data_IF_317678858497
#
_entry.id   IF_317678858497
#
_cell.length_a   1.000
_cell.length_b   1.000
_cell.length_c   1.000
_cell.angle_alpha   90.00
_cell.angle_beta   90.00
_cell.angle_gamma   90.00
#
_symmetry.space_group_name_H-M   'P 1'
#
loop_
_entity.id
_entity.type
_entity.pdbx_description
1 polymer ?
#
# COMPACT_ATOMS: atom_id res chain seq x y z
N UNK A 1 15.36 17.65 15.38
CA UNK A 1 15.12 16.36 15.80
C UNK A 1 15.09 15.64 14.13
N UNK A 2 16.65 14.13 14.31
CA UNK A 2 16.48 13.90 13.35
C UNK A 2 16.37 12.36 13.45
N UNK A 3 16.18 11.96 12.14
CA UNK A 3 15.38 10.65 12.39
C UNK A 3 15.91 9.51 11.10
N UNK A 4 17.12 8.61 11.57
CA UNK A 4 17.05 7.73 11.06
C UNK A 4 15.99 6.47 10.43
N UNK A 5 16.13 6.15 9.09
CA UNK A 5 15.27 5.30 8.47
C UNK A 5 15.70 3.83 8.29
N UNK A 6 15.81 3.19 9.59
CA UNK A 6 16.37 1.24 8.82
C UNK A 6 16.08 1.09 8.06
N UNK A 7 16.92 0.68 6.83
CA UNK A 7 16.95 0.08 5.83
C UNK A 7 16.81 -1.54 5.79
N UNK A 8 17.25 -2.20 6.84
CA UNK A 8 17.21 -3.64 7.22
C UNK A 8 16.32 -4.51 6.84
N UNK A 9 16.99 -5.63 5.98
CA UNK A 9 15.99 -6.25 5.00
C UNK A 9 15.38 -5.83 3.73
N UNK A 10 15.66 -4.56 3.77
CA UNK A 10 14.93 -3.65 2.32
C UNK A 10 15.02 -4.64 1.02
N UNK A 11 16.16 -5.14 0.84
CA UNK A 11 16.85 -5.99 -0.25
C UNK A 11 15.83 -6.85 -0.50
N UNK A 12 14.71 -7.83 0.34
CA UNK A 12 14.20 -9.09 0.35
C UNK A 12 12.63 -8.04 0.33
N UNK A 13 11.97 -6.52 0.64
CA UNK A 13 11.12 -6.38 0.32
C UNK A 13 11.05 -5.37 -0.29
N UNK A 14 12.02 -4.91 -1.00
CA UNK A 14 11.98 -3.69 -2.18
C UNK A 14 11.34 -3.36 -3.23
N UNK A 15 10.71 -4.65 -3.70
CA UNK A 15 9.39 -4.79 -4.49
C UNK A 15 8.13 -5.21 -3.78
N UNK A 16 7.95 -4.71 -2.57
CA UNK A 16 6.68 -5.15 -1.82
C UNK A 16 6.41 -3.51 -1.58
N UNK A 17 4.56 -3.54 -1.18
CA UNK A 17 4.54 -2.36 -0.09
C UNK A 17 5.10 -1.73 0.86
N UNK A 18 5.65 -2.62 1.56
CA UNK A 18 6.84 -2.56 2.45
C UNK A 18 7.95 -1.76 2.18
N UNK A 19 8.28 -1.77 0.93
CA UNK A 19 9.49 -0.89 -0.03
C UNK A 19 8.97 0.22 -0.50
N UNK A 20 7.98 0.19 -0.60
CA UNK A 20 7.18 2.08 -1.34
C UNK A 20 6.94 2.59 -0.31
N UNK A 21 6.32 2.26 0.97
CA UNK A 21 6.31 2.41 2.15
C UNK A 21 7.57 3.23 2.67
N UNK A 22 8.35 2.49 2.57
CA UNK A 22 9.77 3.32 3.00
C UNK A 22 10.53 4.55 2.08
N UNK A 23 9.93 4.53 0.92
CA UNK A 23 10.19 5.29 0.10
C UNK A 23 9.58 6.85 0.24
N UNK A 24 7.95 6.25 0.44
CA UNK A 24 7.10 7.46 1.17
C UNK A 24 7.60 8.11 2.40
N UNK A 25 8.17 7.51 3.46
CA UNK A 25 8.48 7.92 4.62
C UNK A 25 9.73 8.66 4.45
N UNK A 26 10.62 8.65 3.86
CA UNK A 26 11.96 9.38 3.71
C UNK A 26 10.90 10.84 2.99
N UNK A 27 10.19 10.64 1.45
CA UNK A 27 9.55 12.19 1.33
C UNK A 27 8.56 12.52 2.27
N UNK A 28 8.34 12.18 3.18
CA UNK A 28 7.40 12.68 4.32
C UNK A 28 8.01 13.33 5.35
N UNK A 29 9.46 12.54 5.53
CA UNK A 29 10.44 13.61 6.50
C UNK A 29 10.80 14.45 5.69
N UNK A 30 11.29 14.72 4.45
CA UNK A 30 11.52 15.99 3.97
C UNK A 30 10.28 16.99 3.34
N UNK A 31 9.10 16.73 3.48
CA UNK A 31 7.71 17.57 3.41
C UNK A 31 7.21 17.81 4.65
N UNK A 32 7.88 17.74 5.53
CA UNK A 32 7.42 17.76 7.16
C UNK A 32 8.63 18.12 7.38
N UNK A 33 9.68 18.73 6.92
CA UNK A 33 11.00 19.53 7.43
C UNK A 33 11.54 18.73 8.22
N UNK A 34 11.63 17.21 8.81
CA UNK A 34 12.38 16.56 9.34
C UNK A 34 13.20 16.35 9.05
N UNK A 35 14.41 15.99 9.81
CA UNK A 35 16.20 15.46 9.47
C UNK A 35 16.21 14.70 8.81
N UNK A 36 16.74 14.21 7.77
CA UNK A 36 17.04 12.46 7.72
C UNK A 36 18.57 12.32 8.22
N UNK A 37 18.50 11.82 9.63
CA UNK A 37 20.18 11.31 9.88
C UNK A 37 20.57 10.39 8.93
N UNK A 38 22.24 10.29 8.96
CA UNK A 38 22.96 9.80 7.60
C UNK A 38 23.21 8.39 8.35
N UNK A 39 23.32 8.30 9.97
CA UNK A 39 23.46 7.18 10.63
C UNK A 39 22.34 7.09 11.59
N UNK A 40 22.15 5.79 12.17
CA UNK A 40 21.31 5.80 13.45
C UNK A 40 22.12 6.17 14.40
N UNK A 41 23.60 6.58 14.53
CA UNK A 41 24.56 6.83 15.63
C UNK A 41 23.92 8.56 16.04
N UNK A 42 23.40 9.19 15.01
CA UNK A 42 23.31 10.27 14.92
C UNK A 42 21.65 11.35 14.90
N UNK A 43 20.93 10.20 14.78
CA UNK A 43 19.85 9.95 15.02
C UNK A 43 19.39 10.63 16.03
N UNK A 44 17.85 11.18 16.48
CA UNK A 44 17.17 11.01 17.95
C UNK A 44 16.65 10.02 17.59
N UNK A 45 15.87 9.90 16.81
CA UNK A 45 14.82 8.18 16.45
C UNK A 45 15.42 7.60 15.45
N UNK A 46 15.62 6.71 15.83
CA UNK A 46 15.69 5.18 14.64
C UNK A 46 13.93 4.42 14.42
N UNK A 47 13.71 5.01 13.07
CA UNK A 47 12.75 4.39 12.75
C UNK A 47 12.99 3.04 11.76
N UNK A 48 12.02 1.99 12.34
CA UNK A 48 12.16 0.84 11.78
C UNK A 48 10.74 -0.10 11.07
N UNK A 49 10.92 -0.45 9.68
CA UNK A 49 10.26 -0.87 8.99
C UNK A 49 9.77 -2.49 8.66
N UNK A 50 10.68 -3.26 9.36
CA UNK A 50 10.57 -4.84 9.00
C UNK A 50 10.94 -5.31 10.40
N UNK A 51 10.29 -6.77 10.60
CA UNK A 51 10.67 -7.82 11.85
C UNK A 51 11.33 -8.35 11.48
N UNK A 52 12.16 -8.67 10.27
CA UNK A 52 13.59 -9.52 10.44
C UNK A 52 14.73 -9.30 12.15
N UNK A 53 15.22 -10.52 12.13
CA UNK A 53 16.17 -10.73 13.10
C UNK A 53 17.21 -9.30 13.33
N UNK A 54 17.57 -8.73 12.50
CA UNK A 54 18.75 -7.62 11.93
C UNK A 54 18.14 -6.30 12.92
N UNK A 55 16.62 -6.01 12.67
CA UNK A 55 15.77 -5.21 12.98
C UNK A 55 15.25 -4.93 14.35
N UNK A 56 15.49 -6.39 15.22
CA UNK A 56 15.47 -6.66 17.00
C UNK A 56 17.21 -6.29 16.98
N UNK A 57 18.26 -6.24 16.13
CA UNK A 57 19.35 -6.12 16.68
C UNK A 57 19.84 -4.95 16.64
N UNK A 58 19.03 -4.00 15.60
CA UNK A 58 19.13 -2.43 15.16
C UNK A 58 18.42 -1.74 16.25
N UNK A 59 17.13 -2.22 17.19
CA UNK A 59 15.91 -1.66 17.99
C UNK A 59 16.70 -1.80 19.57
N UNK A 60 17.55 -3.13 19.31
CA UNK A 60 18.43 -2.72 21.20
C UNK A 60 19.73 -2.03 21.03
N UNK A 61 20.48 -2.27 20.05
CA UNK A 61 21.30 -1.24 19.75
C UNK A 61 21.02 0.21 20.11
N UNK A 62 20.09 0.89 19.05
CA UNK A 62 19.56 1.93 19.41
C UNK A 62 19.36 2.28 20.55
N UNK A 63 18.42 1.56 21.11
CA UNK A 63 17.95 1.89 23.03
C UNK A 63 19.07 1.52 23.99
N UNK A 64 20.19 1.02 23.56
CA UNK A 64 21.30 0.76 24.76
C UNK A 64 22.33 2.28 24.53
N UNK A 65 21.91 3.03 23.06
CA UNK A 65 22.72 3.93 22.81
C UNK A 65 21.97 5.29 23.54
N UNK A 66 20.61 5.27 23.98
CA UNK A 66 19.42 5.82 24.31
C UNK A 66 18.81 6.97 23.39
N UNK A 67 18.53 6.36 22.29
CA UNK A 67 17.84 6.37 21.44
C UNK A 67 16.62 6.31 21.23
N UNK A 68 15.78 7.12 20.74
CA UNK A 68 14.05 6.39 20.71
C UNK A 68 13.67 5.51 19.52
N UNK A 69 13.18 4.29 19.65
CA UNK A 69 12.83 3.61 18.73
C UNK A 69 11.10 3.46 18.55
N UNK A 70 11.52 3.77 17.22
CA UNK A 70 9.44 4.16 16.50
C UNK A 70 9.49 2.69 15.76
N UNK A 71 8.42 1.77 15.86
CA UNK A 71 8.14 0.57 14.91
C UNK A 71 7.27 1.07 13.72
N UNK A 72 7.49 0.65 12.94
CA UNK A 72 6.25 1.19 11.62
C UNK A 72 5.64 -0.45 11.47
N UNK A 73 4.36 -0.50 11.89
CA UNK A 73 3.83 -1.82 11.79
C UNK A 73 3.17 -2.09 10.75
N UNK A 74 3.87 -2.62 9.43
CA UNK A 74 3.31 -3.38 8.55
C UNK A 74 2.74 -4.82 8.48
N UNK A 75 3.56 -5.20 9.50
CA UNK A 75 3.27 -6.59 9.15
C UNK A 75 1.63 -6.87 9.91
N UNK A 76 0.66 -8.14 9.76
CA UNK A 76 0.08 -8.50 10.52
C UNK A 76 0.05 -10.21 10.47
N UNK A 77 -0.59 -10.50 11.66
CA UNK A 77 -0.98 -12.16 11.61
C UNK A 77 -1.97 -12.34 10.34
N UNK A 78 -3.23 -11.06 9.92
CA UNK A 78 -3.97 -11.66 9.10
C UNK A 78 -3.47 -11.40 7.44
N UNK A 79 -2.45 -10.14 7.58
CA UNK A 79 -1.88 -10.03 6.13
C UNK A 79 -1.08 -10.94 5.68
N UNK A 80 -0.24 -11.72 6.96
CA UNK A 80 0.61 -12.57 6.33
C UNK A 80 -0.10 -14.11 5.66
N UNK A 81 -1.68 -14.43 6.52
CA UNK A 81 -1.99 -15.31 5.92
C UNK A 81 -2.43 -15.41 4.46
N UNK A 82 -2.73 -16.65 3.81
CA UNK A 82 -2.47 -17.05 2.37
C UNK A 82 -1.75 -15.93 1.47
N UNK A 83 -0.55 -15.78 1.97
CA UNK A 83 0.39 -14.98 1.31
C UNK A 83 1.23 -15.99 1.07
N UNK A 84 1.40 -17.20 1.14
CA UNK A 84 2.59 -18.30 0.64
C UNK A 84 2.34 -19.33 1.16
N UNK A 85 2.82 -20.68 0.59
CA UNK A 85 2.24 -22.00 1.32
C UNK A 85 3.17 -22.23 2.73
N UNK A 86 2.41 -22.75 3.32
CA UNK A 86 2.61 -22.79 4.62
C UNK A 86 2.27 -21.70 5.20
N UNK A 87 2.35 -20.26 5.12
CA UNK A 87 1.58 -19.21 6.03
C UNK A 87 0.77 -19.18 6.82
N UNK A 88 -0.26 -19.87 6.99
CA UNK A 88 -1.39 -20.60 7.83
C UNK A 88 -1.30 -21.24 9.30
N UNK A 89 -0.39 -22.30 9.23
CA UNK A 89 0.55 -22.96 9.42
C UNK A 89 1.48 -22.24 10.86
N UNK A 90 1.97 -20.96 10.15
CA UNK A 90 2.97 -20.41 10.79
C UNK A 90 2.32 -19.49 11.13
N UNK A 91 1.47 -18.52 11.17
CA UNK A 91 0.70 -17.54 11.52
C UNK A 91 0.71 -17.13 13.03
N UNK A 92 0.29 -17.99 13.84
CA UNK A 92 -0.02 -18.15 14.64
C UNK A 92 1.19 -17.34 15.86
N UNK A 93 2.57 -18.34 15.13
CA UNK A 93 3.79 -18.34 15.55
C UNK A 93 4.49 -16.56 14.86
N UNK A 94 4.42 -16.26 14.24
CA UNK A 94 4.01 -14.78 13.04
C UNK A 94 3.69 -13.71 14.38
N UNK A 95 2.55 -14.03 14.76
CA UNK A 95 1.80 -13.19 15.68
C UNK A 95 2.64 -12.84 17.02
N UNK A 96 3.13 -14.00 17.19
CA UNK A 96 3.67 -13.89 18.72
C UNK A 96 5.44 -13.04 18.19
N UNK A 97 5.97 -13.47 16.95
CA UNK A 97 7.44 -12.80 16.63
C UNK A 97 7.29 -11.53 16.54
N UNK A 98 6.17 -10.61 15.89
CA UNK A 98 5.63 -8.97 15.67
C UNK A 98 5.23 -8.59 17.17
N UNK A 99 4.32 -9.65 17.52
CA UNK A 99 4.23 -8.51 19.28
C UNK A 99 5.50 -8.49 19.60
N UNK A 100 6.85 -9.49 19.82
CA UNK A 100 7.33 -9.24 20.82
C UNK A 100 8.34 -8.08 20.26
N UNK A 101 8.98 -8.05 18.33
CA UNK A 101 9.08 -6.63 17.76
C UNK A 101 8.84 -5.37 17.54
N UNK A 102 7.08 -5.27 17.83
CA UNK A 102 6.62 -4.02 18.03
C UNK A 102 6.65 -3.61 19.46
N UNK A 103 7.05 -4.52 20.33
CA UNK A 103 6.98 -4.39 21.90
C UNK A 103 8.57 -3.59 22.24
N UNK A 104 9.90 -3.87 21.49
CA UNK A 104 10.58 -3.17 21.57
C UNK A 104 10.59 -1.60 20.91
N UNK A 105 9.80 -0.88 20.63
CA UNK A 105 9.61 -0.12 20.20
C UNK A 105 9.47 0.77 21.47
N UNK A 106 9.33 2.30 21.48
CA UNK A 106 9.11 3.10 22.14
C UNK A 106 7.88 3.59 22.52
N UNK A 107 7.44 3.72 20.64
CA UNK A 107 5.64 3.79 20.41
C UNK A 107 6.17 2.90 19.01
N UNK A 108 4.80 2.62 18.29
CA UNK A 108 4.35 1.95 16.85
C UNK A 108 3.25 2.32 16.46
N UNK A 109 3.84 2.70 15.19
CA UNK A 109 2.92 3.37 13.89
C UNK A 109 2.53 2.21 13.46
N UNK A 110 1.49 2.27 12.98
CA UNK A 110 0.43 1.60 11.60
C UNK A 110 -0.38 2.66 10.95
N UNK A 111 -0.74 2.05 9.22
CA UNK A 111 -1.29 2.96 8.43
C UNK A 111 -2.85 3.19 8.79
N UNK A 112 -3.44 2.28 9.10
CA UNK A 112 -4.94 2.98 9.57
C UNK A 112 -5.77 2.00 10.84
N UNK A 113 -6.42 2.70 11.24
CA UNK A 113 -7.25 2.10 12.37
C UNK A 113 -7.13 0.88 12.72
N UNK A 114 -7.70 0.40 11.44
CA UNK A 114 -8.21 -1.07 10.97
C UNK A 114 -7.08 -1.73 12.02
N UNK A 115 -5.63 -1.74 11.34
CA UNK A 115 -4.46 -2.18 11.32
C UNK A 115 -3.81 -2.44 12.74
N UNK A 116 -4.25 -0.73 13.53
CA UNK A 116 -3.55 -0.51 15.12
C UNK A 116 -4.89 -1.41 15.61
N UNK A 117 -6.26 -1.64 15.66
CA UNK A 117 -7.07 -2.27 16.57
C UNK A 117 -6.43 -3.96 16.05
N UNK A 118 -5.38 -4.24 15.54
CA UNK A 118 -5.43 -5.65 15.29
C UNK A 118 -3.84 -5.44 15.80
N UNK A 119 -3.29 -4.55 15.79
CA UNK A 119 -1.75 -4.72 16.75
C UNK A 119 -2.34 -4.90 18.38
N UNK A 120 -3.16 -4.12 18.80
CA UNK A 120 -3.86 -3.80 20.07
C UNK A 120 -4.43 -5.42 20.61
N UNK A 121 -5.19 -5.57 19.95
CA UNK A 121 -5.60 -7.05 19.78
C UNK A 121 -4.58 -8.13 20.18
N UNK A 122 -2.86 -8.00 19.80
CA UNK A 122 -2.71 -8.61 19.92
C UNK A 122 -1.62 -8.47 21.51
N UNK A 123 -2.32 -7.47 22.48
CA UNK A 123 -1.86 -7.31 23.75
C UNK A 123 -0.25 -6.54 23.47
N UNK A 124 0.08 -5.64 22.45
CA UNK A 124 1.06 -4.68 22.69
C UNK A 124 1.18 -3.56 23.72
N UNK A 125 1.59 -3.38 24.63
CA UNK A 125 1.60 -2.39 25.64
C UNK A 125 1.91 -1.28 25.38
N UNK A 126 2.09 -1.10 24.15
CA UNK A 126 2.82 0.65 23.49
C UNK A 126 1.74 1.51 23.12
N UNK A 127 1.74 2.43 22.71
CA UNK A 127 0.73 3.34 22.24
C UNK A 127 1.06 3.53 20.50
N UNK A 128 0.00 3.00 19.86
CA UNK A 128 0.18 2.54 19.07
C UNK A 128 -1.03 3.75 17.59
N UNK A 129 -0.36 4.45 17.38
CA UNK A 129 -0.64 5.64 16.38
C UNK A 129 -0.84 4.89 14.60
N UNK A 130 -2.01 5.15 14.27
CA UNK A 130 -2.58 5.15 12.98
C UNK A 130 -1.96 6.55 11.82
N UNK A 131 -0.98 6.36 11.05
CA UNK A 131 -0.63 7.01 10.19
C UNK A 131 -0.42 6.54 8.88
N UNK A 132 -1.19 7.04 7.30
CA UNK A 132 -0.94 6.59 6.26
C UNK A 132 0.25 6.67 5.83
N UNK A 133 0.63 5.42 4.87
CA UNK A 133 1.89 5.20 4.18
C UNK A 133 2.24 6.65 3.03
N UNK A 134 0.75 7.19 3.17
CA UNK A 134 0.67 8.13 2.13
C UNK A 134 0.99 8.09 0.66
N UNK A 135 0.35 8.76 0.28
CA UNK A 135 0.44 9.04 -1.63
C UNK A 135 0.95 10.64 -2.54
N UNK A 136 1.98 10.06 -2.86
CA UNK A 136 2.54 11.12 -3.88
C UNK A 136 1.24 12.34 -4.95
N UNK A 137 0.41 12.83 -4.40
CA UNK A 137 -0.66 12.93 -5.10
C UNK A 137 -0.09 14.07 -6.55
N UNK A 138 1.06 14.64 -6.39
CA UNK A 138 1.45 15.20 -7.38
C UNK A 138 2.11 14.39 -8.40
N UNK A 139 2.95 13.33 -8.13
CA UNK A 139 3.25 12.19 -9.20
C UNK A 139 2.15 11.65 -9.56
N UNK A 140 1.48 10.45 -8.89
CA UNK A 140 0.06 10.31 -9.72
C UNK A 140 -1.15 11.01 -9.84
N UNK A 141 -1.26 11.78 -10.82
CA UNK A 141 -1.95 12.74 -11.30
C UNK A 141 -2.28 12.23 -12.92
N UNK A 142 -3.05 12.34 -13.16
CA UNK A 142 -3.43 12.50 -14.63
C UNK A 142 -2.97 13.70 -15.62
N UNK A 143 -2.59 13.54 -16.66
CA UNK A 143 -1.92 14.84 -17.15
C UNK A 143 -2.83 15.18 -18.60
N UNK A 144 -3.42 13.75 -19.69
CA UNK A 144 -3.98 13.66 -20.59
C UNK A 144 -4.87 12.35 -20.81
N UNK A 145 -5.73 11.88 -19.93
CA UNK A 145 -6.54 10.97 -19.78
C UNK A 145 -6.32 10.07 -21.40
N UNK A 146 -6.93 10.76 -22.25
CA UNK A 146 -7.47 9.85 -23.80
C UNK A 146 -5.61 9.88 -24.33
N UNK A 147 -4.73 10.63 -24.16
CA UNK A 147 -3.24 9.85 -24.34
C UNK A 147 -2.47 9.12 -23.64
N UNK A 148 -3.66 9.11 -22.71
CA UNK A 148 -2.42 8.31 -21.35
C UNK A 148 -3.18 6.76 -21.63
N UNK A 149 -4.54 6.82 -22.12
CA UNK A 149 -5.25 5.97 -22.73
C UNK A 149 -5.24 4.92 -24.04
N UNK A 150 -4.43 5.64 -24.88
CA UNK A 150 -3.52 5.62 -26.09
C UNK A 150 -2.44 4.94 -25.95
N UNK A 151 -1.67 5.50 -25.10
CA UNK A 151 -0.69 5.14 -24.79
C UNK A 151 -0.28 3.80 -24.46
N UNK A 152 -1.71 3.13 -23.26
CA UNK A 152 -1.39 1.61 -22.82
C UNK A 152 -2.34 0.93 -23.85
N UNK A 153 -3.25 1.22 -24.85
CA UNK A 153 -3.50 0.16 -25.80
C UNK A 153 -2.37 0.10 -26.66
N UNK A 154 -1.67 1.03 -27.24
CA UNK A 154 -0.57 0.41 -27.98
C UNK A 154 0.41 0.14 -27.39
N UNK A 155 0.86 0.01 -25.75
CA UNK A 155 1.98 -0.45 -25.20
C UNK A 155 1.44 -1.98 -25.23
N UNK A 156 -0.13 -2.48 -24.96
CA UNK A 156 -0.41 -3.76 -24.30
C UNK A 156 -0.90 -4.15 -26.08
N UNK A 157 -0.95 -3.94 -27.10
CA UNK A 157 -1.41 -4.18 -28.54
C UNK A 157 -3.00 -4.39 -28.07
N UNK A 158 -3.36 -3.50 -27.24
CA UNK A 158 -5.37 -3.64 -27.38
C UNK A 158 -5.90 -2.83 -28.32
N UNK A 159 -6.61 -3.87 -28.80
CA UNK A 159 -7.80 -3.12 -29.96
C UNK A 159 -8.71 -2.02 -29.11
N UNK A 160 -8.33 -1.20 -30.18
CA UNK A 160 -9.25 -0.04 -29.91
C UNK A 160 -10.42 0.59 -29.86
N UNK A 161 -11.52 1.11 -28.77
CA UNK A 161 -12.03 1.17 -28.35
C UNK A 161 -12.73 -0.14 -27.26
N UNK A 162 -11.57 -1.25 -26.43
CA UNK A 162 -12.03 -1.86 -26.25
C UNK A 162 -11.26 -1.48 -24.69
N UNK A 163 -12.26 -1.66 -23.50
CA UNK A 163 -12.28 -1.46 -22.16
C UNK A 163 -11.56 -2.07 -21.16
N UNK A 164 -10.80 -1.55 -20.40
CA UNK A 164 -9.30 -1.48 -19.84
C UNK A 164 -10.04 -1.80 -18.29
N UNK A 165 -9.49 -2.73 -17.24
CA UNK A 165 -9.73 -2.77 -15.90
C UNK A 165 -8.19 -3.26 -15.41
N UNK A 166 -7.73 -2.53 -14.48
CA UNK A 166 -5.76 -2.05 -13.96
C UNK A 166 -5.94 -3.18 -12.83
N UNK A 167 -5.31 -3.99 -12.46
CA UNK A 167 -5.31 -4.05 -10.65
C UNK A 167 -3.57 -4.33 -10.37
N UNK A 168 -3.62 -4.06 -9.10
CA UNK A 168 -1.88 -4.20 -9.17
C UNK A 168 -1.40 -4.86 -7.73
N UNK A 169 -0.66 -5.88 -7.62
CA UNK A 169 -0.12 -6.85 -6.55
C UNK A 169 0.61 -7.73 -6.84
N UNK A 170 1.04 -8.27 -5.47
CA UNK A 170 1.68 -10.20 -5.99
C UNK A 170 0.55 -11.14 -6.36
N UNK A 171 1.52 -11.81 -6.85
CA UNK A 171 0.25 -13.26 -7.54
C UNK A 171 0.22 -13.85 -6.10
N UNK A 172 -0.79 -13.75 -5.35
CA UNK A 172 -1.17 -14.48 -4.00
C UNK A 172 -2.46 -14.59 -4.08
N UNK A 173 -2.79 -15.17 -3.38
CA UNK A 173 -4.44 -15.91 -3.32
C UNK A 173 -4.90 -14.45 -2.03
N UNK A 174 -4.23 -14.32 -1.71
CA UNK A 174 -4.71 -13.03 -0.65
C UNK A 174 -5.10 -11.78 -1.29
N UNK A 175 -4.27 -11.56 -2.31
CA UNK A 175 -4.41 -10.51 -3.13
C UNK A 175 -5.70 -10.63 -3.90
N UNK A 176 -6.53 -12.11 -4.28
CA UNK A 176 -7.32 -12.24 -5.25
C UNK A 176 -7.01 -12.47 -6.74
N UNK A 177 -5.91 -12.63 -7.27
CA UNK A 177 -5.65 -13.13 -7.58
C UNK A 177 -7.26 -14.04 -9.03
N UNK A 178 -7.26 -15.21 -7.66
CA UNK A 178 -8.09 -16.16 -8.48
C UNK A 178 -9.04 -15.65 -9.05
N UNK A 179 -10.21 -14.42 -8.44
CA UNK A 179 -11.25 -13.84 -8.24
C UNK A 179 -10.88 -12.72 -9.63
N UNK A 180 -9.51 -11.95 -9.77
CA UNK A 180 -9.33 -11.41 -10.85
C UNK A 180 -9.63 -12.32 -12.16
N UNK A 181 -8.89 -13.48 -12.54
CA UNK A 181 -8.57 -14.12 -13.24
C UNK A 181 -10.36 -14.63 -13.88
N UNK A 182 -11.02 -15.02 -12.61
CA UNK A 182 -12.67 -15.73 -13.03
C UNK A 182 -13.15 -14.29 -13.81
N UNK A 183 -13.24 -13.21 -13.26
CA UNK A 183 -13.91 -11.86 -13.63
C UNK A 183 -13.47 -11.85 -15.14
N UNK A 184 -12.08 -12.04 -15.41
CA UNK A 184 -12.10 -12.18 -16.72
C UNK A 184 -12.49 -12.50 -17.62
N UNK A 185 -13.03 -13.97 -17.36
CA UNK A 185 -13.54 -15.01 -18.20
C UNK A 185 -15.14 -14.72 -18.34
N UNK A 186 -16.03 -14.06 -17.24
CA UNK A 186 -16.88 -13.66 -17.35
C UNK A 186 -17.28 -12.01 -18.12
N UNK A 187 -16.17 -11.74 -18.41
CA UNK A 187 -15.95 -10.43 -19.28
C UNK A 187 -15.14 -10.19 -20.31
N UNK A 188 -15.41 -11.00 -21.63
CA UNK A 188 -14.13 -11.73 -22.49
C UNK A 188 -14.14 -10.69 -23.57
N UNK A 189 -15.12 -9.16 -23.53
CA UNK A 189 -14.64 -7.92 -24.29
C UNK A 189 -13.97 -7.15 -24.06
N UNK A 190 -14.00 -7.35 -22.26
CA UNK A 190 -12.94 -6.10 -21.32
C UNK A 190 -11.17 -6.61 -21.11
N UNK A 191 -10.57 -5.99 -21.40
CA UNK A 191 -9.12 -6.35 -21.15
C UNK A 191 -8.78 -6.13 -19.89
N UNK A 192 -8.48 -7.29 -19.28
CA UNK A 192 -7.70 -6.86 -17.95
C UNK A 192 -6.08 -6.96 -17.65
N UNK A 193 -5.56 -6.34 -16.75
CA UNK A 193 -4.03 -6.12 -16.74
C UNK A 193 -3.63 -6.40 -15.57
N UNK A 194 -3.03 -7.09 -15.35
CA UNK A 194 -2.53 -7.19 -13.64
C UNK A 194 -0.72 -6.52 -13.44
N UNK A 195 -0.70 -5.80 -12.59
CA UNK A 195 0.60 -5.12 -12.50
C UNK A 195 1.31 -5.73 -11.00
N UNK A 196 2.41 -6.24 -11.42
CA UNK A 196 3.29 -6.86 -9.71
C UNK A 196 3.44 -8.50 -10.48
N UNK A 197 4.32 -8.74 -9.95
CA UNK A 197 4.38 -10.35 -9.82
C UNK A 197 4.79 -11.24 -8.65
N UNK A 198 5.39 -12.26 -8.55
CA UNK A 198 5.41 -12.81 -7.08
C UNK A 198 6.85 -13.67 -7.28
N UNK A 199 7.30 -14.13 -6.11
CA UNK A 199 8.36 -15.36 -6.32
C UNK A 199 7.83 -16.52 -6.46
N UNK A 200 8.17 -17.54 -7.46
CA UNK A 200 7.29 -18.29 -8.14
C UNK A 200 7.88 -19.57 -6.67
N UNK A 201 8.38 -19.39 -6.13
CA UNK A 201 8.72 -20.26 -5.04
C UNK A 201 7.90 -20.43 -3.86
N UNK A 202 7.22 -19.22 -4.24
CA UNK A 202 6.62 -19.24 -2.63
C UNK A 202 4.94 -19.14 -3.38
N UNK A 203 4.71 -18.99 -4.59
CA UNK A 203 3.25 -19.10 -5.30
C UNK A 203 2.54 -20.25 -4.88
N UNK A 204 2.12 -20.54 -4.54
CA UNK A 204 0.95 -22.09 -4.76
C UNK A 204 0.76 -22.57 -6.28
N UNK A 205 0.66 -23.71 -6.22
CA UNK A 205 0.19 -24.26 -7.30
C UNK A 205 -0.89 -23.70 -7.97
N UNK A 206 -1.91 -23.62 -6.95
CA UNK A 206 -3.50 -23.36 -7.49
C UNK A 206 -3.12 -21.74 -8.17
N UNK A 207 -2.68 -21.13 -8.05
CA UNK A 207 -2.49 -19.87 -8.73
C UNK A 207 -1.58 -19.92 -9.71
N UNK A 208 -0.61 -20.72 -9.81
CA UNK A 208 0.41 -21.19 -11.21
C UNK A 208 -0.57 -21.86 -12.32
N UNK A 209 -1.10 -22.43 -11.79
CA UNK A 209 -1.81 -23.32 -12.82
C UNK A 209 -2.98 -22.36 -13.12
N UNK A 210 -3.41 -21.40 -12.85
CA UNK A 210 -4.70 -20.50 -12.81
C UNK A 210 -4.32 -19.68 -13.51
N UNK A 211 -2.78 -18.82 -13.45
CA UNK A 211 -1.98 -18.00 -14.18
C UNK A 211 -1.83 -18.67 -15.46
N UNK A 212 -1.32 -19.56 -15.76
CA UNK A 212 -0.59 -20.51 -16.80
C UNK A 212 -2.31 -20.53 -17.77
N UNK A 213 -2.84 -20.80 -17.29
CA UNK A 213 -4.72 -21.21 -17.81
C UNK A 213 -5.23 -19.87 -17.99
N UNK A 214 -4.98 -18.78 -17.83
CA UNK A 214 -5.88 -17.43 -18.33
C UNK A 214 -6.22 -17.73 -19.53
N UNK A 215 -7.57 -16.61 -19.80
CA UNK A 215 -7.80 -16.63 -20.53
C UNK A 215 -7.68 -15.07 -21.48
N UNK A 216 -7.40 -14.99 -23.14
CA UNK A 216 -6.85 -14.69 -23.91
C UNK A 216 -7.19 -12.95 -23.61
N UNK A 217 -8.28 -12.20 -22.63
CA UNK A 217 -7.72 -10.97 -22.35
C UNK A 217 -7.35 -10.64 -20.92
N UNK A 218 -6.37 -11.31 -20.90
CA UNK A 218 -5.62 -11.42 -19.36
C UNK A 218 -4.45 -10.62 -20.19
N UNK A 219 -3.80 -9.91 -19.64
CA UNK A 219 -2.32 -9.26 -19.56
C UNK A 219 -1.19 -9.48 -18.10
N UNK A 220 -0.59 -10.19 -18.00
CA UNK A 220 0.00 -9.75 -17.24
C UNK A 220 1.92 -8.94 -17.30
N UNK A 221 1.49 -7.90 -17.02
CA UNK A 221 2.57 -6.58 -17.24
C UNK A 221 3.60 -6.96 -16.13
N UNK A 222 3.81 -7.98 -14.84
CA UNK A 222 4.66 -7.66 -14.13
C UNK A 222 5.07 -6.66 -13.40
N UNK A 223 5.82 -6.66 -12.96
CA UNK A 223 6.80 -5.54 -12.16
C UNK A 223 7.12 -4.77 -12.82
N UNK A 224 6.45 -3.70 -12.59
CA UNK A 224 7.06 -2.24 -13.58
C UNK A 224 7.29 -0.91 -12.63
N UNK A 225 7.83 -0.01 -13.62
CA UNK A 225 8.32 1.15 -12.94
C UNK A 225 7.21 2.11 -12.40
N UNK A 226 7.16 2.80 -11.75
CA UNK A 226 6.18 3.65 -11.01
C UNK A 226 5.34 4.57 -11.99
N UNK A 227 6.44 5.24 -13.33
CA UNK A 227 5.77 5.88 -13.65
C UNK A 227 5.20 5.16 -14.88
N UNK A 228 5.07 3.86 -15.52
CA UNK A 228 4.54 3.24 -15.98
C UNK A 228 3.27 2.50 -15.48
N UNK A 229 2.99 2.53 -13.86
CA UNK A 229 1.55 1.71 -13.16
C UNK A 229 0.98 3.44 -13.08
N UNK A 230 1.61 4.46 -12.92
CA UNK A 230 0.90 5.91 -13.04
C UNK A 230 0.09 5.79 -14.05
N UNK A 231 0.85 5.87 -15.42
CA UNK A 231 -0.27 5.92 -16.64
C UNK A 231 -0.87 4.66 -16.68
N UNK A 232 -0.74 3.62 -16.60
CA UNK A 232 -2.05 2.62 -16.21
C UNK A 232 -3.05 2.77 -15.40
N UNK A 233 -2.79 3.16 -14.56
CA UNK A 233 -4.16 4.10 -13.42
C UNK A 233 -4.53 4.86 -14.73
N UNK A 234 -4.09 6.31 -14.69
CA UNK A 234 -4.38 7.25 -15.67
C UNK A 234 -5.21 6.88 -16.64
N UNK A 235 -4.81 5.76 -17.54
CA UNK A 235 -5.33 5.60 -18.85
C UNK A 235 -6.00 4.09 -18.72
N UNK A 236 -6.56 3.93 -17.46
CA UNK A 236 -7.53 2.66 -17.35
C UNK A 236 -9.22 3.30 -16.96
N UNK A 237 -10.50 2.51 -17.54
CA UNK A 237 -11.40 2.45 -17.44
C UNK A 237 -11.86 2.48 -15.99
N UNK A 238 -11.22 1.60 -15.67
CA UNK A 238 -11.20 1.31 -13.94
C UNK A 238 -10.04 0.38 -13.21
N UNK A 239 -9.68 0.98 -12.30
CA UNK A 239 -8.66 0.04 -11.33
C UNK A 239 -9.76 -0.86 -10.41
N UNK A 240 -9.23 -2.20 -9.93
CA UNK A 240 -10.15 -3.50 -9.68
C UNK A 240 -9.58 -3.99 -8.76
N UNK A 241 -9.71 -3.63 -7.24
CA UNK A 241 -8.65 -4.43 -6.40
C UNK A 241 -9.45 -5.95 -5.50
N UNK A 242 -9.06 -6.77 -5.37
CA UNK A 242 -9.93 -8.25 -4.94
C UNK A 242 -8.60 -8.82 -3.77
N UNK A 243 -8.36 -7.61 -3.22
CA UNK A 243 -7.51 -8.12 -1.32
C UNK A 243 -8.48 -8.60 -0.84
N UNK A 244 -8.36 -9.59 0.08
CA UNK A 244 -9.02 -10.42 0.84
C UNK A 244 -8.99 -9.37 2.64
N UNK A 245 -7.39 -9.21 2.34
CA UNK A 245 -6.75 -8.31 3.28
C UNK A 245 -5.59 -7.76 3.12
N UNK A 246 -6.09 -6.29 3.94
CA UNK A 246 -5.01 -5.17 3.36
C UNK A 246 -4.53 -4.54 5.04
N UNK A 247 -3.14 -3.71 5.15
CA UNK A 247 -3.40 -3.03 6.09
C UNK A 247 -3.64 -1.49 6.14
N UNK A 248 -3.05 -1.17 4.47
CA UNK A 248 -3.96 0.24 3.63
C UNK A 248 -4.10 -0.14 2.32
N UNK A 249 -3.25 -0.91 1.52
CA UNK A 249 -3.46 -0.79 0.22
C UNK A 249 -3.08 0.47 -0.30
N UNK A 250 -1.46 0.86 -0.74
CA UNK A 250 -0.52 1.89 -1.35
C UNK A 250 -1.25 2.17 -2.68
N UNK A 251 -1.54 0.78 -3.43
CA UNK A 251 -2.08 1.20 -4.84
C UNK A 251 -3.55 1.41 -4.68
N UNK A 252 -4.43 1.26 -4.06
CA UNK A 252 -5.81 1.88 -3.93
C UNK A 252 -5.60 3.74 -3.82
N UNK A 253 -4.74 4.10 -3.10
CA UNK A 253 -4.32 5.36 -2.78
C UNK A 253 -3.72 5.59 -3.87
N UNK A 254 -2.91 5.41 -5.01
CA UNK A 254 -1.96 5.88 -5.91
C UNK A 254 -3.74 5.88 -7.03
N UNK A 255 -4.07 4.90 -7.01
CA UNK A 255 -5.30 4.79 -8.10
C UNK A 255 -6.49 5.83 -8.25
N UNK A 256 -6.66 6.16 -6.34
CA UNK A 256 -7.56 7.35 -6.35
C UNK A 256 -6.65 8.93 -6.73
N UNK A 257 -5.66 9.14 -6.35
CA UNK A 257 -4.93 10.01 -6.75
C UNK A 257 -4.99 10.22 -8.14
N UNK A 258 -4.52 8.96 -9.21
CA UNK A 258 -4.94 9.22 -10.77
C UNK A 258 -6.49 9.20 -10.88
N UNK A 259 -7.54 9.81 -10.25
CA UNK A 259 -9.06 9.62 -10.45
C UNK A 259 -9.07 8.69 -11.73
N UNK A 260 -9.04 7.46 -10.99
CA UNK A 260 -9.31 6.59 -12.16
C UNK A 260 -10.33 5.47 -11.57
N UNK A 261 -11.75 5.04 -11.75
CA UNK A 261 -13.19 4.95 -11.12
C UNK A 261 -13.20 3.62 -10.29
N UNK A 262 -12.58 3.17 -9.28
CA UNK A 262 -12.19 2.01 -8.27
C UNK A 262 -13.20 1.55 -7.61
N UNK A 263 -12.91 -0.13 -7.40
CA UNK A 263 -13.69 -1.04 -7.06
C UNK A 263 -12.44 -1.81 -6.23
N UNK A 264 -13.43 -2.22 -4.82
CA UNK A 264 -12.39 -2.57 -4.14
C UNK A 264 -13.90 -3.88 -3.71
N UNK A 265 -12.99 -4.88 -2.97
CA UNK A 265 -13.60 -5.97 -1.80
C UNK A 265 -14.05 -5.23 -1.02
N UNK A 266 -15.07 -5.21 -0.56
CA UNK A 266 -15.66 -4.55 1.20
C UNK A 266 -15.14 -5.33 2.19
N UNK A 267 -13.91 -4.89 2.80
CA UNK A 267 -12.57 -5.58 3.72
C UNK A 267 -12.53 -4.25 5.08
N UNK A 268 -12.47 -4.72 6.12
CA UNK A 268 -12.56 -4.06 7.19
C UNK A 268 -11.41 -2.78 7.24
N UNK A 269 -10.32 -2.93 5.67
CA UNK A 269 -9.30 -1.87 6.47
C UNK A 269 -10.10 -0.68 6.00
N UNK A 270 -10.62 -1.03 5.17
CA UNK A 270 -11.65 0.51 4.22
C UNK A 270 -12.54 1.53 5.41
N UNK A 271 -13.04 0.59 6.18
CA UNK A 271 -13.95 0.99 7.24
C UNK A 271 -13.49 2.90 7.64
N UNK A 272 -14.52 3.88 7.73
CA UNK A 272 -14.57 4.84 8.13
C UNK A 272 -13.66 5.57 7.58
N UNK A 273 -12.72 5.14 6.38
CA UNK A 273 -12.26 6.10 5.43
C UNK A 273 -12.51 5.77 3.48
N UNK A 274 -12.79 5.02 3.49
CA UNK A 274 -13.64 4.85 2.11
C UNK A 274 -15.16 4.47 2.10
N UNK A 275 -15.95 5.61 1.59
CA UNK A 275 -17.42 5.15 1.71
C UNK A 275 -18.01 4.92 0.26
N UNK A 276 -18.54 3.62 0.02
CA UNK A 276 -18.91 3.11 -0.73
C UNK A 276 -19.66 4.22 -1.83
N UNK A 277 -20.02 4.21 -3.24
CA UNK A 277 -20.64 4.97 -4.11
C UNK A 277 -20.21 6.47 -3.81
N UNK A 278 -19.22 6.89 -2.63
CA UNK A 278 -18.59 8.40 -2.48
C UNK A 278 -17.35 8.39 -3.46
N UNK A 279 -16.09 7.91 -2.77
CA UNK A 279 -14.74 7.55 -3.37
C UNK A 279 -14.65 6.36 -4.36
N UNK A 280 -15.21 5.25 -4.07
CA UNK A 280 -14.71 4.32 -4.59
C UNK A 280 -16.25 3.37 -4.30
N UNK A 281 -16.13 2.13 -5.47
CA UNK A 281 -17.54 1.10 -5.12
C UNK A 281 -16.78 0.45 -4.37
N UNK A 282 -17.47 -0.45 -3.17
CA UNK A 282 -17.44 -1.61 -2.33
C UNK A 282 -18.28 -2.52 -2.82
N UNK A 283 -17.44 -3.99 -3.22
CA UNK A 283 -18.42 -5.30 -3.73
C UNK A 283 -18.17 -6.18 -3.17
N UNK A 284 -18.88 -7.42 -2.50
CA UNK A 284 -18.74 -8.73 -2.17
C UNK A 284 -18.64 -9.92 -2.69
N UNK A 285 -18.90 -9.83 -3.93
CA UNK A 285 -18.72 -10.92 -5.02
C UNK A 285 -18.89 -10.50 -6.36
N UNK A 286 -17.93 -11.75 -6.93
CA UNK A 286 -17.96 -11.12 -8.56
C UNK A 286 -18.75 -11.02 -9.56
N UNK A 287 -20.24 -11.17 -9.31
CA UNK A 287 -21.16 -10.59 -9.76
C UNK A 287 -21.13 -9.03 -9.54
N UNK A 288 -20.96 -8.64 -8.59
CA UNK A 288 -21.05 -7.38 -8.21
C UNK A 288 -20.41 -6.63 -8.42
N UNK A 289 -19.17 -6.85 -8.72
CA UNK A 289 -17.87 -6.63 -9.59
C UNK A 289 -18.19 -6.29 -11.03
N UNK A 290 -19.10 -7.76 -11.45
CA UNK A 290 -18.91 -7.25 -13.32
C UNK A 290 -19.74 -6.50 -13.13
N UNK A 291 -21.42 -5.93 -12.18
CA UNK A 291 -22.45 -5.12 -12.83
C UNK A 291 -21.58 -3.86 -12.03
N UNK A 292 -21.06 -3.84 -11.30
CA UNK A 292 -20.23 -2.50 -10.94
C UNK A 292 -18.95 -2.11 -12.58
N UNK A 293 -18.49 -2.97 -12.91
CA UNK A 293 -17.35 -2.04 -13.64
C UNK A 293 -18.91 -1.80 -14.93
N UNK A 294 -19.67 -2.79 -15.19
CA UNK A 294 -20.71 -2.42 -16.43
C UNK A 294 -21.16 -0.77 -16.38
N UNK A 295 -21.83 -0.32 -15.14
CA UNK A 295 -22.17 0.89 -14.24
C UNK A 295 -21.51 1.42 -14.75
N UNK A 296 -19.84 1.48 -14.63
CA UNK A 296 -18.60 2.29 -15.00
C UNK A 296 -18.50 2.95 -16.11
N UNK A 297 -18.59 1.75 -16.77
CA UNK A 297 -18.38 1.84 -18.64
C UNK A 297 -19.39 2.55 -18.96
N UNK A 298 -20.66 2.82 -18.52
CA UNK A 298 -22.30 3.11 -18.99
C UNK A 298 -22.26 4.50 -18.44
N UNK A 299 -21.60 5.07 -17.47
CA UNK A 299 -22.25 6.16 -16.46
C UNK A 299 -20.98 7.14 -16.48
N UNK A 300 -21.09 7.93 -16.45
CA UNK A 300 -20.68 9.54 -15.48
C UNK A 300 -20.02 9.40 -14.55
N UNK A 301 -18.73 9.42 -14.21
CA UNK A 301 -17.91 9.41 -12.23
C UNK A 301 -17.44 10.35 -11.86
N UNK A 302 -17.84 11.24 -12.68
CA UNK A 302 -16.86 13.24 -12.46
C UNK A 302 -17.17 13.11 -11.27
N UNK A 303 -18.52 13.06 -10.34
CA UNK A 303 -18.37 13.41 -8.55
C UNK A 303 -17.72 12.55 -7.89
N UNK A 304 -17.45 10.91 -8.18
CA UNK A 304 -16.99 9.91 -7.58
C UNK A 304 -15.31 10.22 -7.82
N UNK A 305 -14.86 10.46 -9.36
CA UNK A 305 -13.54 10.94 -9.14
C UNK A 305 -13.02 11.99 -8.63
N UNK A 306 -13.60 12.70 -8.13
CA UNK A 306 -13.76 14.22 -7.29
C UNK A 306 -13.43 14.00 -6.52
N UNK A 307 -14.40 13.33 -5.18
CA UNK A 307 -14.02 13.07 -4.11
C UNK A 307 -13.19 12.11 -3.66
N UNK A 308 -12.72 11.08 -4.69
CA UNK A 308 -11.17 9.98 -4.96
C UNK A 308 -10.57 10.47 -4.88
N UNK A 309 -10.36 12.34 -5.54
CA UNK A 309 -8.98 13.11 -5.26
C UNK A 309 -8.99 13.57 -4.00
N UNK A 310 -9.81 14.17 -3.55
CA UNK A 310 -9.76 15.10 -1.97
C UNK A 310 -9.40 14.13 -1.19
N UNK A 311 -9.89 12.64 -0.88
CA UNK A 311 -9.65 11.52 -0.49
C UNK A 311 -7.85 11.46 -0.90
N UNK A 312 -7.75 10.89 -1.61
CA UNK A 312 -6.21 11.06 -1.65
C UNK A 312 -5.30 11.93 -1.13
N UNK A 313 -5.41 13.13 -1.49
CA UNK A 313 -5.03 14.70 -0.65
C UNK A 313 -4.96 14.60 0.41
N UNK A 314 -6.36 14.05 0.98
CA UNK A 314 -6.35 13.97 2.62
C UNK A 314 -5.00 12.79 3.21
N UNK A 315 -4.19 12.24 2.17
CA UNK A 315 -3.92 11.00 3.01
C UNK A 315 -2.48 11.13 1.43
N UNK A 316 -2.37 12.13 1.48
CA UNK A 316 -1.08 12.48 1.04
C UNK A 316 0.06 12.45 1.66
N UNK A 317 1.44 12.20 1.01
CA UNK A 317 3.03 12.54 1.56
C UNK A 317 3.16 13.21 2.44
N UNK A 318 2.72 14.67 1.85
CA UNK A 318 2.48 15.83 3.05
C UNK A 318 1.58 15.60 4.50
N UNK A 319 0.61 15.63 3.95
CA UNK A 319 -0.51 15.26 5.10
C UNK A 319 0.12 14.26 6.33
N UNK A 320 0.51 13.06 5.38
CA UNK A 320 0.72 11.82 6.46
C UNK A 320 2.21 12.58 7.15
N UNK A 321 2.99 13.03 6.31
CA UNK A 321 4.56 13.55 6.74
C UNK A 321 4.29 14.63 8.25
N UNK A 322 3.57 15.83 8.16
CA UNK A 322 2.60 16.53 9.38
C UNK A 322 1.82 15.02 10.20
N UNK A 323 1.36 14.66 10.10
CA UNK A 323 1.11 13.39 11.04
C UNK A 323 1.83 13.02 11.84
N UNK A 324 3.02 12.03 10.84
CA UNK A 324 4.41 11.28 11.12
C UNK A 324 5.10 12.37 12.18
N UNK A 325 5.58 14.09 12.28
CA UNK A 325 5.62 14.77 12.73
C UNK A 325 5.34 14.62 14.03
N UNK A 326 4.31 14.92 14.49
CA UNK A 326 3.25 15.31 15.28
C UNK A 326 3.48 13.87 16.68
N UNK A 327 3.56 12.63 15.99
CA UNK A 327 3.88 11.28 16.54
C UNK A 327 5.01 11.00 16.96
N UNK A 328 6.42 11.58 16.31
CA UNK A 328 8.01 11.66 16.52
C UNK A 328 7.78 12.44 17.98
N UNK A 329 7.16 13.57 18.17
CA UNK A 329 6.92 14.55 19.07
C UNK A 329 6.58 14.22 20.51
N UNK A 330 5.09 12.82 20.20
CA UNK A 330 4.64 12.33 21.32
C UNK A 330 5.43 11.21 21.81
N UNK A 331 6.85 10.67 21.17
CA UNK A 331 7.90 9.74 21.50
C UNK A 331 8.45 10.37 22.29
N UNK A 332 8.60 11.81 22.73
CA UNK A 332 9.36 12.76 24.51
C UNK A 332 10.73 12.83 23.49
N UNK A 333 10.71 12.95 22.63
CA UNK A 333 12.32 13.97 21.42
C UNK A 333 11.87 14.96 22.21
N UNK A 334 12.57 16.38 22.38
CA UNK A 334 12.30 17.57 22.13
C UNK A 334 12.58 18.05 20.87
N UNK A 335 11.53 18.43 20.54
CA UNK A 335 11.92 19.48 19.37
C UNK A 335 12.84 20.97 19.56
N UNK A 336 14.05 21.08 19.87
CA UNK A 336 14.98 22.64 19.81
C UNK A 336 13.99 23.06 18.71
N UNK A 337 13.38 23.98 18.95
CA UNK A 337 13.44 25.11 17.98
C UNK A 337 14.11 25.54 17.21
N UNK A 338 14.83 25.47 15.72
CA UNK A 338 15.43 26.15 15.49
C UNK A 338 15.26 27.18 15.05
N UNK A 339 15.36 28.42 16.42
CA UNK A 339 15.16 29.75 16.07
C UNK A 339 16.61 29.94 15.24
N UNK A 340 15.79 30.82 14.08
CA UNK A 340 16.82 31.40 12.81
C UNK A 340 17.43 32.62 14.08
N UNK A 341 18.68 32.50 14.58
CA UNK A 341 19.97 33.41 14.69
C UNK A 341 20.08 33.94 13.07
N UNK A 342 19.01 35.13 12.77
CA UNK A 342 19.78 36.39 11.87
C UNK A 342 20.80 36.65 12.69
N UNK A 343 22.01 36.76 11.71
CA UNK A 343 22.22 38.05 11.73
C UNK A 343 23.74 38.08 10.34
#
# INVERSE_FOLDING_TARGET
MKTYIYEGGLRIVAKSGVGSAILHQKNMLKQAEIEEAASWKEADIVHINTVFPDSVIAAGLAKLKGKKVVYYGHSTMEDFRNSFIGSNRVAPLFKKWIRFCYSLGDLVITPTEYSKGLLESYGIQKKIYAVSNGVDTEFFKSENHEEEKKMLHEKYGILAGRKIVVSAGHLIQRKGILDFLELAKMMPDVTFIWFGGGNDSLVTQEVKEAVKNKSENVIFAGFVEASELKNAYCGADAFAFFSYEETEGIVVLEALACEVPVILRDIPVYKGWIEDQVQAYKVHNLEEYKNQLMHIFENNQEQLLKNARELAEQRSIRSAGERLKVVYRLSGVNVLQSTHRGL
#
